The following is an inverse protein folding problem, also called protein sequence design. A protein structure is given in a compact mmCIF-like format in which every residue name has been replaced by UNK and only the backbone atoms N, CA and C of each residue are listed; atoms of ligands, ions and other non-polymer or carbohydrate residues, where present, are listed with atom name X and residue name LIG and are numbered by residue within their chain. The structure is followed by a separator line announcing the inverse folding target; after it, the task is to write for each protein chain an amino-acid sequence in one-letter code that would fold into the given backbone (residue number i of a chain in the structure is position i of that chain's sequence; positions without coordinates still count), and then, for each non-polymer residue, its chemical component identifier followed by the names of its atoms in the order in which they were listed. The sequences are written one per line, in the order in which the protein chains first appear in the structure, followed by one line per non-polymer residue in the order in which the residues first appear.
data_IF_330397316032
#
_entry.id   IF_330397316032
#
_cell.length_a   1.000
_cell.length_b   1.000
_cell.length_c   1.000
_cell.angle_alpha   90.00
_cell.angle_beta   90.00
_cell.angle_gamma   90.00
#
_symmetry.space_group_name_H-M   'P 1'
#
loop_
_entity.id
_entity.type
_entity.pdbx_description
1 polymer ?
#
# COMPACT_ATOMS: atom_id res chain seq x y z
N UNK A 1 8.09 -15.39 -8.14
CA UNK A 1 7.11 -15.59 -7.62
C UNK A 1 6.80 -14.01 -7.11
N UNK A 2 5.73 -13.63 -7.03
CA UNK A 2 5.33 -12.02 -6.87
C UNK A 2 3.97 -12.00 -6.68
N UNK A 3 3.53 -10.99 -5.72
CA UNK A 3 1.96 -10.46 -5.72
C UNK A 3 1.69 -8.91 -5.12
N UNK A 4 1.12 -8.73 -5.82
CA UNK A 4 0.81 -7.31 -5.72
C UNK A 4 -0.08 -7.08 -4.59
N UNK A 5 0.02 -6.32 -3.42
CA UNK A 5 -0.96 -5.76 -2.35
C UNK A 5 -1.62 -4.32 -2.48
N UNK A 6 -2.70 -3.66 -2.61
CA UNK A 6 -3.72 -2.32 -1.83
C UNK A 6 -4.08 -2.58 -1.19
N UNK A 7 -3.41 -1.83 -0.31
CA UNK A 7 -4.01 -1.60 0.93
C UNK A 7 -4.91 -0.57 1.22
N UNK A 8 -5.70 -0.25 2.23
CA UNK A 8 -6.29 1.25 2.46
C UNK A 8 -5.44 1.16 4.27
N UNK A 9 -5.11 2.70 4.58
CA UNK A 9 -4.82 2.47 6.20
C UNK A 9 -5.25 4.03 6.61
N UNK A 10 -5.16 4.23 7.42
CA UNK A 10 -5.79 5.82 8.51
C UNK A 10 -4.38 6.30 9.10
N UNK A 11 -3.38 6.98 9.32
CA UNK A 11 -2.38 7.34 9.59
C UNK A 11 -2.92 8.99 10.12
N UNK A 12 -2.96 9.38 11.07
CA UNK A 12 -3.26 10.61 11.53
C UNK A 12 -4.48 11.32 10.81
N UNK A 13 -5.57 10.83 10.84
CA UNK A 13 -6.69 10.97 10.35
C UNK A 13 -6.79 11.02 8.56
N UNK A 14 -5.83 11.06 8.27
CA UNK A 14 -5.38 10.26 6.48
C UNK A 14 -5.57 9.74 6.23
N UNK A 15 -7.11 9.41 4.85
CA UNK A 15 -6.64 8.00 4.59
C UNK A 15 -5.55 7.90 3.72
N UNK A 16 -4.97 7.06 3.50
CA UNK A 16 -3.76 6.41 2.43
C UNK A 16 -4.34 5.44 1.84
N UNK A 17 -3.96 4.99 0.46
CA UNK A 17 -3.69 4.08 -0.71
C UNK A 17 -2.04 3.59 -0.52
N UNK A 18 -2.08 2.56 0.20
CA UNK A 18 -0.57 2.15 0.08
C UNK A 18 -0.58 0.89 -0.67
N UNK A 19 0.26 0.84 -2.28
CA UNK A 19 0.62 -0.33 -2.84
C UNK A 19 2.01 -0.80 -3.15
N UNK A 20 2.10 -2.02 -2.63
CA UNK A 20 3.54 -3.03 -2.48
C UNK A 20 3.50 -4.38 -2.93
N UNK A 21 5.10 -4.37 -3.27
CA UNK A 21 4.48 -6.02 -4.57
C UNK A 21 6.00 -6.36 -3.33
N UNK A 22 5.24 -7.81 -3.10
CA UNK A 22 6.24 -9.38 -2.24
C UNK A 22 6.47 -10.26 -2.74
N UNK A 23 7.82 -10.36 -3.42
CA UNK A 23 8.57 -10.97 -4.10
C UNK A 23 9.38 -12.30 -3.33
N UNK A 24 9.68 -13.50 -3.90
CA UNK A 24 10.80 -14.17 -3.48
C UNK A 24 12.17 -13.84 -4.19
N UNK A 25 13.36 -13.30 -3.07
CA UNK A 25 14.10 -13.17 -3.53
C UNK A 25 15.73 -13.66 -2.89
N UNK A 26 16.56 -14.50 -3.85
CA UNK A 26 17.63 -15.13 -2.70
C UNK A 26 17.35 -16.08 -1.55
N UNK A 27 15.35 -16.77 -1.64
CA UNK A 27 15.23 -17.48 -0.44
C UNK A 27 14.52 -16.54 0.21
N UNK A 28 14.62 -15.49 0.44
CA UNK A 28 13.98 -14.07 1.19
C UNK A 28 12.74 -13.63 0.45
N UNK A 29 11.35 -13.65 1.77
CA UNK A 29 10.30 -12.98 1.15
C UNK A 29 10.67 -11.21 1.23
N UNK A 30 10.63 -10.46 0.25
CA UNK A 30 10.93 -8.69 0.37
C UNK A 30 9.36 -8.65 -0.17
N UNK A 31 9.20 -7.06 0.39
CA UNK A 31 8.16 -5.94 0.31
C UNK A 31 8.89 -5.13 0.07
N UNK A 32 7.98 -4.34 -1.48
CA UNK A 32 8.96 -3.09 -1.45
C UNK A 32 7.67 -1.65 -1.90
N UNK A 33 7.63 -0.65 -1.60
CA UNK A 33 6.52 0.16 -1.28
C UNK A 33 6.66 0.44 -2.91
N UNK A 34 5.14 0.47 -3.64
CA UNK A 34 5.40 0.84 -5.38
C UNK A 34 5.02 2.38 -5.15
N UNK A 35 3.59 2.95 -4.45
CA UNK A 35 3.19 3.93 -3.82
C UNK A 35 2.29 4.10 -3.14
N UNK A 36 2.87 5.28 -2.12
CA UNK A 36 1.95 5.54 -1.21
C UNK A 36 1.16 7.26 -1.42
N UNK A 37 -0.22 6.84 -1.45
CA UNK A 37 -1.22 8.10 -1.70
C UNK A 37 -2.35 8.77 -0.51
N UNK A 38 -2.20 9.79 -0.15
CA UNK A 38 -3.53 10.38 0.13
C UNK A 38 -4.90 10.41 -0.51
N UNK A 39 -6.02 9.40 -0.05
CA UNK A 39 -7.19 9.31 -0.62
C UNK A 39 -7.53 10.75 -0.04
N UNK A 40 -8.21 11.65 -0.88
CA UNK A 40 -9.00 12.48 -1.03
C UNK A 40 -10.15 12.67 0.09
N UNK A 41 -10.25 12.99 1.24
CA UNK A 41 -11.52 12.85 2.34
C UNK A 41 -12.13 13.10 1.50
N UNK A 42 -13.53 11.95 1.66
CA UNK A 42 -15.36 11.56 1.20
C UNK A 42 -15.72 13.08 1.81
N UNK A 43 -16.11 13.92 1.41
CA UNK A 43 -17.09 14.90 1.71
C UNK A 43 -18.01 14.16 1.53
N UNK A 44 -19.04 14.02 2.37
CA UNK A 44 -20.20 13.62 2.10
C UNK A 44 -21.28 14.91 1.80
N UNK A 45 -21.58 14.47 0.88
CA UNK A 45 -22.83 16.18 0.29
C UNK A 45 -24.13 15.22 0.49
#
# INVERSE_FOLDING_TARGET
KFSLQVDETTIHNQALLLAYVRFIYQNDIRAEILFLRSLPEKTCE
#
